data_IF_791747343146
#
_entry.id   IF_791747343146
#
_cell.length_a   1.000
_cell.length_b   1.000
_cell.length_c   1.000
_cell.angle_alpha   90.00
_cell.angle_beta   90.00
_cell.angle_gamma   90.00
#
_symmetry.space_group_name_H-M   'P 1'
#
loop_
_entity.id
_entity.type
_entity.pdbx_description
1 polymer ?
#
# COMPACT_ATOMS: atom_id res chain seq x y z
N UNK A 1 7.05 -0.07 -3.52
CA UNK A 1 6.96 -1.11 -3.28
C UNK A 1 5.53 -1.50 -4.11
N UNK A 2 5.98 -2.45 -5.12
CA UNK A 2 4.36 -2.48 -6.17
C UNK A 2 3.91 -4.57 -5.83
N UNK A 3 2.77 -5.29 -6.05
CA UNK A 3 2.12 -6.44 -5.89
C UNK A 3 1.86 -6.51 -7.10
N UNK A 4 2.87 -7.54 -8.00
CA UNK A 4 2.01 -8.23 -9.20
C UNK A 4 1.31 -8.98 -8.79
N UNK A 5 -0.12 -9.46 -8.68
CA UNK A 5 -1.33 -10.85 -8.66
C UNK A 5 -0.51 -11.85 -10.19
N UNK A 6 0.06 -12.91 -9.74
CA UNK A 6 -0.13 -13.28 -11.22
C UNK A 6 -1.28 -14.19 -11.83
N UNK A 7 -1.08 -13.24 -12.99
CA UNK A 7 -2.81 -13.43 -13.68
C UNK A 7 -2.46 -14.68 -15.24
N UNK A 8 -1.21 -15.04 -15.58
CA UNK A 8 -0.19 -15.03 -15.93
C UNK A 8 -0.82 -14.74 -17.68
N UNK A 9 -0.90 -13.25 -17.82
CA UNK A 9 -1.22 -12.87 -18.76
C UNK A 9 -0.05 -11.98 -18.45
N UNK A 10 0.17 -10.85 -20.10
CA UNK A 10 1.06 -9.70 -20.12
C UNK A 10 0.56 -9.07 -19.50
N UNK A 11 0.45 -8.30 -18.62
CA UNK A 11 -0.54 -6.95 -18.32
C UNK A 11 0.42 -5.90 -18.28
N UNK A 12 -0.22 -5.05 -19.27
CA UNK A 12 0.57 -3.28 -19.56
C UNK A 12 0.53 -2.96 -17.77
N UNK A 13 2.01 -2.50 -17.83
CA UNK A 13 2.15 -1.32 -16.38
C UNK A 13 1.77 -0.38 -16.61
N UNK A 14 0.89 -0.21 -15.27
CA UNK A 14 0.62 0.79 -14.69
C UNK A 14 1.05 2.05 -14.85
N UNK A 15 0.89 3.19 -15.87
CA UNK A 15 1.46 4.62 -16.25
C UNK A 15 1.94 4.98 -15.02
N UNK A 16 1.39 5.10 -13.72
CA UNK A 16 1.56 5.79 -12.16
C UNK A 16 3.07 5.15 -12.07
N UNK A 17 3.37 3.76 -12.22
CA UNK A 17 4.24 2.83 -11.12
C UNK A 17 5.96 3.98 -11.77
N UNK A 18 6.01 4.72 -13.05
CA UNK A 18 6.82 5.33 -13.07
C UNK A 18 7.06 6.77 -12.23
N UNK A 19 6.33 7.11 -12.13
CA UNK A 19 6.21 8.53 -11.04
C UNK A 19 6.59 8.16 -9.80
N UNK A 20 6.43 6.65 -9.59
CA UNK A 20 6.86 5.90 -8.02
C UNK A 20 8.24 5.62 -8.19
N UNK A 21 8.73 5.10 -9.18
CA UNK A 21 10.29 5.07 -9.30
C UNK A 21 10.88 5.88 -8.82
N UNK A 22 10.17 7.29 -10.08
CA UNK A 22 10.77 8.28 -9.72
C UNK A 22 11.17 9.11 -8.78
N UNK A 23 10.47 9.40 -7.55
CA UNK A 23 10.51 9.84 -6.57
C UNK A 23 10.73 8.95 -5.53
N UNK A 24 11.16 7.49 -5.44
CA UNK A 24 11.77 6.79 -4.92
C UNK A 24 13.11 7.39 -4.92
N UNK A 25 13.71 7.38 -5.88
CA UNK A 25 15.09 7.44 -6.70
C UNK A 25 15.50 8.71 -6.22
N UNK A 26 14.84 10.03 -6.28
CA UNK A 26 15.02 11.32 -5.94
C UNK A 26 14.91 11.54 -3.83
N UNK A 27 14.10 10.82 -3.61
CA UNK A 27 14.45 10.68 -2.02
C UNK A 27 15.60 9.29 -1.58
N UNK A 28 16.43 8.95 -2.56
CA UNK A 28 17.19 8.01 -2.22
C UNK A 28 16.86 6.46 -1.70
N UNK A 29 15.62 6.42 -1.69
CA UNK A 29 15.13 5.21 -1.60
C UNK A 29 14.96 4.56 -2.75
N UNK A 30 14.51 2.87 -2.42
CA UNK A 30 14.47 2.00 -3.51
C UNK A 30 13.13 1.26 -3.79
N UNK A 31 13.12 1.28 -5.09
CA UNK A 31 11.76 0.40 -5.45
C UNK A 31 11.94 -1.07 -5.65
N UNK A 32 10.69 -1.59 -5.09
CA UNK A 32 10.89 -3.31 -5.01
C UNK A 32 9.55 -3.63 -5.40
N UNK A 33 9.42 -4.56 -7.15
CA UNK A 33 8.49 -5.07 -7.45
C UNK A 33 8.49 -6.78 -7.56
N UNK A 34 7.44 -7.37 -6.20
CA UNK A 34 7.29 -8.15 -6.09
C UNK A 34 6.04 -9.39 -6.56
N UNK A 35 6.10 -10.73 -6.85
CA UNK A 35 4.72 -11.66 -7.28
C UNK A 35 4.43 -12.02 -6.08
N UNK A 36 2.64 -12.21 -5.98
CA UNK A 36 1.81 -12.50 -5.06
C UNK A 36 0.55 -12.53 -5.12
N UNK A 37 -0.16 -13.84 -4.99
CA UNK A 37 -1.35 -14.09 -5.11
C UNK A 37 -2.11 -13.49 -3.65
N UNK A 38 -1.23 -13.41 -2.30
CA UNK A 38 -1.88 -12.65 -1.56
C UNK A 38 -0.94 -11.47 -0.94
N UNK A 39 -1.15 -10.57 -1.33
CA UNK A 39 -0.78 -9.17 -1.51
C UNK A 39 -0.23 -8.54 -0.19
N UNK A 40 -0.72 -9.25 1.04
CA UNK A 40 -0.69 -8.75 2.66
C UNK A 40 0.31 -9.55 2.99
N UNK A 41 0.75 -10.87 2.37
CA UNK A 41 1.83 -12.28 3.20
C UNK A 41 2.73 -11.74 2.01
N UNK A 42 3.19 -11.01 0.58
CA UNK A 42 3.80 -10.67 0.09
C UNK A 42 4.40 -9.50 0.48
N UNK A 43 3.69 -8.87 1.00
CA UNK A 43 4.57 -7.28 1.47
C UNK A 43 5.32 -7.64 2.53
N UNK A 44 4.17 -8.57 3.93
CA UNK A 44 5.43 -8.89 4.68
C UNK A 44 6.34 -9.98 4.76
N UNK A 45 5.99 -11.59 3.88
CA UNK A 45 7.60 -11.64 3.66
C UNK A 45 8.29 -10.98 3.11
N UNK A 46 8.34 -10.08 2.34
CA UNK A 46 9.60 -9.43 1.57
C UNK A 46 9.66 -8.52 2.86
N UNK A 47 9.16 -7.72 3.56
CA UNK A 47 9.32 -6.96 5.24
C UNK A 47 10.27 -7.73 5.93
N UNK A 48 9.88 -9.10 5.74
CA UNK A 48 11.14 -10.47 6.89
C UNK A 48 12.28 -10.43 6.38
N UNK A 49 12.09 -10.79 4.83
CA UNK A 49 13.57 -11.02 4.17
C UNK A 49 14.44 -10.03 3.77
N UNK A 50 14.24 -8.47 4.40
CA UNK A 50 14.75 -7.55 4.00
C UNK A 50 14.73 -7.04 5.77
N UNK A 51 14.29 -7.65 7.04
CA UNK A 51 14.63 -7.69 8.17
C UNK A 51 14.19 -6.40 8.80
N UNK A 52 13.06 -5.88 8.02
CA UNK A 52 12.68 -4.68 8.17
C UNK A 52 11.58 -4.15 9.52
N UNK A 53 11.80 -4.09 10.30
CA UNK A 53 11.37 -4.13 11.74
C UNK A 53 9.59 -3.06 11.81
N UNK A 54 9.68 -2.06 10.89
CA UNK A 54 8.70 -1.59 10.56
C UNK A 54 8.12 -1.28 9.30
N UNK A 55 6.93 -1.28 8.65
CA UNK A 55 6.02 -1.21 7.76
C UNK A 55 4.92 0.17 7.53
N UNK A 56 5.39 1.26 6.95
CA UNK A 56 4.45 2.14 6.73
C UNK A 56 3.28 2.02 5.49
N UNK A 57 1.76 2.44 5.95
CA UNK A 57 1.64 2.32 5.28
C UNK A 57 0.53 3.55 5.18
N UNK A 58 0.38 4.21 3.66
CA UNK A 58 -0.82 5.12 3.49
C UNK A 58 -2.33 4.46 3.89
N UNK A 59 -2.70 5.14 3.83
CA UNK A 59 -4.99 4.98 3.85
C UNK A 59 -5.19 5.62 2.76
N UNK A 60 -6.14 4.43 2.21
CA UNK A 60 -6.07 4.70 0.32
C UNK A 60 -7.52 6.34 0.67
N UNK A 61 -6.98 6.94 -0.49
CA UNK A 61 -7.72 8.40 -0.99
C UNK A 61 -8.67 7.68 -1.65
N UNK A 62 -9.01 6.94 -1.98
CA UNK A 62 -9.78 6.36 -2.83
C UNK A 62 -11.64 6.21 -1.83
N UNK A 63 -12.66 6.76 -2.09
CA UNK A 63 -13.82 7.19 -1.10
C UNK A 63 -14.02 5.36 -0.90
N UNK A 64 -14.64 5.51 0.57
CA UNK A 64 -15.57 4.71 1.26
C UNK A 64 -16.06 3.30 0.45
N UNK A 65 -16.89 3.65 -1.01
CA UNK A 65 -17.11 2.71 -2.08
C UNK A 65 -16.15 1.67 -2.21
N UNK A 66 -14.76 1.95 -2.19
CA UNK A 66 -13.88 0.76 -2.72
C UNK A 66 -13.78 0.14 -1.03
N UNK A 67 -14.38 -0.19 -0.32
CA UNK A 67 -13.66 -0.77 0.93
C UNK A 67 -13.41 -2.20 1.33
N UNK A 68 -14.44 -3.24 0.83
CA UNK A 68 -13.96 -4.62 0.78
C UNK A 68 -12.44 -4.95 0.22
N UNK A 69 -12.04 -4.19 -0.37
CA UNK A 69 -10.61 -4.86 -0.74
C UNK A 69 -9.50 -4.31 -0.09
N UNK A 70 -9.73 -2.80 -0.40
CA UNK A 70 -8.67 -2.22 0.60
C UNK A 70 -8.71 -2.28 2.10
N UNK A 71 -9.77 -2.03 2.97
CA UNK A 71 -9.27 -2.20 4.43
C UNK A 71 -8.98 -3.89 4.94
N UNK A 72 -9.39 -4.91 3.61
CA UNK A 72 -8.71 -6.21 4.09
C UNK A 72 -7.42 -6.35 3.55
N UNK A 73 -6.55 -5.94 3.19
CA UNK A 73 -5.21 -5.63 2.87
C UNK A 73 -4.76 -5.31 4.31
N UNK A 74 -4.91 -3.83 4.51
CA UNK A 74 -4.46 -3.45 5.60
C UNK A 74 -4.83 -4.35 7.02
N UNK A 75 -6.11 -4.30 7.26
CA UNK A 75 -6.21 -5.50 8.43
C UNK A 75 -5.81 -6.76 8.27
N UNK A 76 -5.49 -7.38 7.17
CA UNK A 76 -4.55 -8.69 7.18
C UNK A 76 -2.97 -8.48 7.40
N UNK A 77 -3.23 -7.41 6.71
CA UNK A 77 -0.92 -6.88 7.19
C UNK A 77 -1.23 -7.11 9.18
N UNK A 78 -2.46 -6.07 9.58
CA UNK A 78 -1.95 -5.69 10.71
C UNK A 78 -2.20 -7.37 11.55
N UNK A 79 -3.50 -8.11 11.11
CA UNK A 79 -3.80 -9.32 11.52
C UNK A 79 -2.43 -9.88 11.72
N UNK A 80 -1.30 -10.09 10.96
CA UNK A 80 -0.65 -11.33 10.41
C UNK A 80 0.59 -10.81 10.38
N UNK A 81 1.27 -9.19 10.30
CA UNK A 81 2.28 -8.18 11.24
C UNK A 81 3.21 -9.31 11.75
N UNK A 82 2.98 -10.22 12.66
CA UNK A 82 3.89 -11.00 14.33
C UNK A 82 4.39 -9.39 14.71
N UNK A 83 6.09 -9.52 14.86
CA UNK A 83 6.80 -8.49 15.34
C UNK A 83 6.88 -7.09 14.80
N UNK A 84 6.94 -7.39 13.40
CA UNK A 84 6.65 -5.82 12.32
C UNK A 84 5.78 -4.97 12.71
N UNK A 85 6.05 -3.47 13.17
CA UNK A 85 5.42 -2.29 13.34
C UNK A 85 4.62 -1.91 12.39
N UNK A 86 3.27 -2.13 12.97
CA UNK A 86 2.61 -1.40 11.82
C UNK A 86 1.98 0.03 11.49
N UNK A 87 2.71 1.27 10.76
CA UNK A 87 2.03 2.49 11.03
C UNK A 87 1.12 2.64 10.18
N UNK A 88 0.27 3.46 10.36
CA UNK A 88 -0.97 4.03 9.35
C UNK A 88 -1.06 5.34 9.56
N UNK A 89 -0.80 5.68 7.96
CA UNK A 89 -0.63 7.62 7.51
C UNK A 89 -1.97 7.88 7.55
N UNK A 90 -2.91 8.23 7.77
CA UNK A 90 -4.01 8.87 7.28
C UNK A 90 -4.02 9.86 6.02
N UNK A 91 -4.71 9.14 5.22
CA UNK A 91 -5.12 10.10 4.03
C UNK A 91 -5.21 11.65 4.85
N UNK A 92 -4.56 12.80 4.02
CA UNK A 92 -4.99 14.14 3.57
C UNK A 92 -6.35 14.29 3.76
N UNK A 93 -7.40 14.72 4.58
CA UNK A 93 -8.76 15.03 4.05
C UNK A 93 -8.97 16.41 4.25
N UNK A 94 -9.25 17.67 3.31
CA UNK A 94 -9.06 18.58 3.79
C UNK A 94 -10.55 18.89 4.51
N UNK A 95 -10.69 19.73 5.62
CA UNK A 95 -11.90 19.99 6.61
C UNK A 95 -13.11 20.09 6.19
N UNK A 96 -13.96 19.07 6.10
CA UNK A 96 -15.83 18.82 5.56
C UNK A 96 -16.43 20.57 5.28
N UNK A 97 -16.12 21.13 4.59
CA UNK A 97 -16.81 22.58 4.67
C UNK A 97 -18.03 22.63 5.47
N UNK A 98 -18.50 22.80 6.53
CA UNK A 98 -19.68 23.28 7.12
C UNK A 98 -21.02 23.61 6.77
N UNK A 99 -21.15 22.74 5.02
CA UNK A 99 -22.27 22.74 5.00
C UNK A 99 -23.47 22.36 5.74
N UNK A 100 -24.75 23.45 5.36
CA UNK A 100 -25.67 23.21 6.03
C UNK A 100 -25.66 23.56 7.86
N UNK A 101 -26.25 24.87 8.19
CA UNK A 101 -26.81 25.22 9.63
C UNK A 101 -27.36 26.46 8.50
N UNK A 102 -28.34 26.08 7.49
CA UNK A 102 -29.51 27.27 7.15
C UNK A 102 -30.77 26.68 7.76
#
# INVERSE_FOLDING_TARGET
MYVRTPSGLVEAEPVWLEGQRRLLADLGGRYAEITGADVAMAILDFAHAEHAARVVLGSTRRTRAYEPLHCSVIGRIISRAGLIEVHLVPAFQPPKALADRA
#
